data_IF_039492933692
#
_entry.id   IF_039492933692
#
_cell.length_a   1.000
_cell.length_b   1.000
_cell.length_c   1.000
_cell.angle_alpha   90.00
_cell.angle_beta   90.00
_cell.angle_gamma   90.00
#
_symmetry.space_group_name_H-M   'P 1'
#
loop_
_entity.id
_entity.type
_entity.pdbx_description
1 polymer ?
#
# COMPACT_ATOMS: atom_id res chain seq x y z
N UNK A 1 34.85 -4.57 46.93
CA UNK A 1 34.47 -5.43 46.20
C UNK A 1 32.87 -4.47 45.63
N UNK A 2 33.17 -3.86 43.94
CA UNK A 2 32.29 -3.42 43.15
C UNK A 2 31.19 -4.13 42.79
N UNK A 3 29.94 -4.03 42.73
CA UNK A 3 28.94 -4.33 41.78
C UNK A 3 28.33 -3.14 40.97
N UNK A 4 28.29 -2.15 40.46
CA UNK A 4 27.28 -1.49 39.80
C UNK A 4 26.63 -2.29 39.05
N UNK A 5 25.29 -2.59 38.64
CA UNK A 5 24.05 -3.16 37.60
C UNK A 5 23.43 -1.93 37.05
N UNK A 6 24.26 -1.39 36.31
CA UNK A 6 23.76 -1.00 34.95
C UNK A 6 22.46 -1.77 34.26
N UNK A 7 21.30 -2.18 34.56
CA UNK A 7 20.37 -2.29 33.81
C UNK A 7 20.16 -1.42 32.65
N UNK A 8 20.98 -1.50 31.69
CA UNK A 8 20.48 -0.92 30.32
C UNK A 8 19.27 -1.96 29.53
N UNK A 9 17.71 -1.57 30.24
CA UNK A 9 16.87 -1.95 29.21
C UNK A 9 16.53 -1.78 28.11
N UNK A 10 16.58 -2.16 27.13
CA UNK A 10 16.64 -1.67 25.80
C UNK A 10 14.80 -1.86 25.65
N UNK A 11 13.98 -0.84 26.22
CA UNK A 11 12.64 -0.81 25.40
C UNK A 11 12.74 -0.54 24.28
N UNK A 12 12.43 -1.22 23.47
CA UNK A 12 12.05 -1.21 21.73
C UNK A 12 11.18 -0.74 22.02
N UNK A 13 10.60 0.05 21.67
CA UNK A 13 9.60 1.51 21.39
C UNK A 13 9.14 0.96 19.79
N UNK A 14 7.71 -0.10 20.24
CA UNK A 14 7.72 -0.33 18.40
C UNK A 14 6.77 1.00 18.25
N UNK A 15 7.17 1.88 17.27
CA UNK A 15 6.29 2.87 17.31
C UNK A 15 4.28 2.50 16.75
N UNK A 16 3.73 3.21 17.59
CA UNK A 16 2.63 2.56 16.85
C UNK A 16 2.36 2.37 15.03
N UNK A 17 1.51 1.26 14.47
CA UNK A 17 1.15 1.23 13.51
C UNK A 17 0.27 2.72 13.27
N UNK A 18 1.17 3.13 12.14
CA UNK A 18 0.50 4.43 11.40
C UNK A 18 -1.26 3.85 11.70
N UNK A 19 -1.96 4.53 11.51
CA UNK A 19 -3.70 4.04 11.29
C UNK A 19 -3.86 5.45 10.08
N UNK A 20 -3.72 4.78 8.90
CA UNK A 20 -4.34 5.73 7.94
C UNK A 20 -5.52 5.54 8.04
N UNK A 21 -6.39 6.67 8.61
CA UNK A 21 -8.11 7.00 8.51
C UNK A 21 -8.81 7.22 7.77
N UNK A 22 -7.98 7.61 6.42
CA UNK A 22 -8.53 8.01 5.12
C UNK A 22 -8.87 7.08 4.54
N UNK A 23 -9.99 6.54 3.75
CA UNK A 23 -10.30 5.53 2.83
C UNK A 23 -10.01 6.02 1.35
N UNK A 24 -8.91 5.76 0.94
CA UNK A 24 -8.98 6.52 -0.75
C UNK A 24 -10.01 6.25 -1.49
N UNK A 25 -10.40 7.16 -2.36
CA UNK A 25 -11.72 7.49 -3.13
C UNK A 25 -11.13 6.77 -4.63
N UNK A 26 -12.20 5.81 -5.07
CA UNK A 26 -11.42 6.02 -6.07
C UNK A 26 -12.96 6.18 -7.58
N UNK A 27 -12.99 6.22 -8.17
CA UNK A 27 -13.61 7.18 -8.98
C UNK A 27 -14.10 6.07 -10.59
N UNK A 28 -12.89 5.29 -10.54
CA UNK A 28 -13.34 3.83 -11.69
C UNK A 28 -14.23 2.79 -10.67
N UNK A 29 -14.40 2.90 -9.55
CA UNK A 29 -15.50 1.85 -8.87
C UNK A 29 -16.83 1.90 -9.48
N UNK A 30 -17.73 0.81 -10.32
CA UNK A 30 -18.62 0.85 -10.69
C UNK A 30 -19.70 0.91 -9.36
N UNK A 31 -20.97 1.12 -9.96
CA UNK A 31 -21.84 2.06 -9.25
C UNK A 31 -22.37 1.08 -7.64
N UNK A 32 -22.24 -0.23 -7.63
CA UNK A 32 -22.79 -1.28 -6.87
C UNK A 32 -21.98 -1.77 -5.77
N UNK A 33 -20.81 -0.64 -5.54
CA UNK A 33 -19.54 -0.88 -4.52
C UNK A 33 -19.47 0.65 -3.79
N UNK A 34 -19.13 0.49 -2.84
CA UNK A 34 -18.83 1.79 -2.25
C UNK A 34 -17.07 2.15 -2.77
N UNK A 35 -17.40 3.36 -3.27
CA UNK A 35 -15.82 4.08 -3.91
C UNK A 35 -14.79 4.18 -2.85
N UNK A 36 -15.03 4.14 -1.84
CA UNK A 36 -14.06 4.91 -0.61
C UNK A 36 -13.14 3.34 -0.26
N UNK A 37 -12.96 2.78 -1.70
CA UNK A 37 -12.30 1.13 -1.10
C UNK A 37 -10.98 0.88 -1.73
N UNK A 38 -10.16 2.40 -2.04
CA UNK A 38 -9.29 2.40 -2.47
C UNK A 38 -8.60 1.33 -4.08
N UNK A 39 -9.80 1.25 -4.72
CA UNK A 39 -9.87 0.19 -5.77
C UNK A 39 -9.80 -1.37 -5.53
N UNK A 40 -9.88 -1.69 -4.25
CA UNK A 40 -10.28 -3.01 -4.06
C UNK A 40 -11.55 -3.09 -3.72
N UNK A 41 -11.98 -4.11 -4.68
CA UNK A 41 -13.40 -5.04 -4.55
C UNK A 41 -13.60 -6.32 -3.69
N UNK A 42 -12.70 -7.18 -4.34
CA UNK A 42 -13.25 -8.02 -3.24
C UNK A 42 -11.65 -8.82 -3.17
N UNK A 43 -11.50 -10.10 -2.19
CA UNK A 43 -10.31 -10.83 -2.14
C UNK A 43 -10.47 -12.33 -2.51
N UNK A 44 -10.04 -12.94 -2.84
CA UNK A 44 -10.48 -14.03 -3.55
C UNK A 44 -9.33 -15.24 -3.45
N UNK A 45 -9.38 -16.71 -3.91
CA UNK A 45 -7.97 -17.17 -3.57
C UNK A 45 -6.97 -17.06 -4.23
N UNK A 46 -7.68 -17.11 -5.53
CA UNK A 46 -6.06 -16.51 -6.74
C UNK A 46 -5.87 -15.40 -6.56
N UNK A 47 -6.41 -14.64 -5.94
CA UNK A 47 -5.72 -12.82 -6.46
C UNK A 47 -7.03 -12.04 -5.91
N UNK A 48 -6.65 -10.85 -6.13
CA UNK A 48 -7.64 -9.39 -5.53
C UNK A 48 -8.60 -8.93 -6.89
N UNK A 49 -9.85 -8.86 -6.82
CA UNK A 49 -10.02 -8.05 -7.74
C UNK A 49 -10.16 -6.08 -7.63
N UNK A 50 -9.85 -5.63 -9.01
CA UNK A 50 -9.40 -3.93 -8.48
C UNK A 50 -10.02 -3.80 -9.58
N UNK A 51 -10.34 -2.04 -9.62
CA UNK A 51 -10.98 -1.18 -10.20
C UNK A 51 -9.69 -1.11 -11.52
N UNK A 52 -9.92 -0.30 -12.72
CA UNK A 52 -8.98 0.42 -13.37
C UNK A 52 -8.31 1.51 -13.02
N UNK A 53 -8.19 1.87 -12.41
CA UNK A 53 -8.02 2.81 -11.73
C UNK A 53 -6.67 2.33 -10.64
N UNK A 54 -6.93 1.38 -9.84
CA UNK A 54 -6.00 0.53 -9.50
C UNK A 54 -5.21 -0.17 -10.38
N UNK A 55 -5.43 -0.74 -11.11
CA UNK A 55 -4.84 -1.30 -11.91
C UNK A 55 -3.32 -0.16 -13.00
N UNK A 56 -4.54 1.06 -13.32
CA UNK A 56 -3.66 1.78 -13.97
C UNK A 56 -2.69 2.69 -12.76
N UNK A 57 -2.91 2.55 -11.42
CA UNK A 57 -1.74 2.72 -10.04
C UNK A 57 -0.67 1.65 -10.37
N UNK A 58 -1.38 0.37 -9.83
CA UNK A 58 -0.19 -0.36 -10.16
C UNK A 58 1.16 -0.19 -11.33
N UNK A 59 0.62 0.02 -12.52
CA UNK A 59 1.59 0.20 -13.84
C UNK A 59 2.51 1.53 -13.45
N UNK A 60 1.91 2.39 -12.81
CA UNK A 60 2.27 3.82 -12.74
C UNK A 60 3.54 3.60 -11.72
N UNK A 61 3.15 2.57 -10.35
CA UNK A 61 4.23 2.41 -9.53
C UNK A 61 5.45 1.33 -10.48
N UNK A 62 4.94 0.32 -11.02
CA UNK A 62 6.33 -0.21 -12.22
C UNK A 62 7.18 0.73 -12.46
N UNK A 63 6.55 1.86 -13.51
CA UNK A 63 7.62 3.13 -13.91
C UNK A 63 8.22 3.47 -12.62
N UNK A 64 7.75 3.75 -11.90
CA UNK A 64 8.50 4.61 -11.28
C UNK A 64 9.99 3.98 -9.73
N UNK A 65 9.31 2.47 -10.22
CA UNK A 65 10.18 1.90 -9.02
C UNK A 65 11.02 0.09 -9.79
N UNK A 66 10.78 -0.02 -11.20
CA UNK A 66 11.47 -1.07 -11.81
C UNK A 66 13.01 -1.60 -11.94
N UNK A 67 13.03 0.17 -11.67
CA UNK A 67 14.60 0.30 -10.96
C UNK A 67 15.18 -0.42 -9.84
N UNK A 68 14.86 0.29 -8.75
CA UNK A 68 14.76 -0.23 -7.32
C UNK A 68 14.24 -1.72 -6.97
N UNK A 69 13.20 -1.99 -7.67
CA UNK A 69 12.69 -3.58 -7.07
C UNK A 69 13.61 -4.15 -7.98
N UNK A 70 14.16 -4.55 -9.14
CA UNK A 70 15.08 -4.72 -9.43
C UNK A 70 16.47 -5.17 -8.72
N UNK A 71 16.99 -3.95 -8.35
CA UNK A 71 17.98 -4.09 -7.49
C UNK A 71 17.73 -4.51 -6.06
N UNK A 72 16.55 -4.43 -5.29
CA UNK A 72 16.33 -5.04 -4.13
C UNK A 72 15.89 -6.42 -3.77
N UNK A 73 15.31 -6.51 -4.86
CA UNK A 73 14.34 -7.97 -4.56
C UNK A 73 14.83 -8.76 -6.13
N UNK A 74 15.43 -8.66 -7.15
CA UNK A 74 16.31 -9.44 -8.23
C UNK A 74 15.06 -9.95 -9.32
N UNK A 75 13.89 -9.01 -8.76
CA UNK A 75 12.81 -9.18 -9.95
C UNK A 75 12.73 -8.19 -10.91
N UNK A 76 12.56 -9.04 -11.98
CA UNK A 76 12.47 -7.32 -13.33
C UNK A 76 10.87 -7.30 -13.42
N UNK A 77 10.22 -6.20 -13.37
CA UNK A 77 8.30 -5.80 -13.39
C UNK A 77 8.63 -5.93 -14.61
N UNK A 78 7.21 -5.56 -15.04
CA UNK A 78 6.26 -5.68 -16.65
C UNK A 78 4.87 -5.30 -16.03
N UNK A 79 4.68 -4.27 -16.50
CA UNK A 79 3.06 -3.46 -16.83
C UNK A 79 2.10 -4.65 -17.18
N UNK A 80 0.90 -4.60 -16.26
CA UNK A 80 0.33 -5.92 -16.63
C UNK A 80 0.31 -7.24 -16.48
N UNK A 81 2.10 -7.73 -15.62
CA UNK A 81 2.26 -8.81 -15.47
C UNK A 81 1.10 -8.87 -14.43
N UNK A 82 0.78 -10.45 -14.06
CA UNK A 82 0.04 -10.70 -12.87
C UNK A 82 -1.49 -9.78 -13.05
N UNK A 83 -2.04 -9.69 -14.24
CA UNK A 83 -3.27 -8.80 -14.19
C UNK A 83 -3.99 -9.51 -14.87
N UNK A 84 -5.54 -10.15 -14.76
CA UNK A 84 -6.30 -10.75 -15.86
C UNK A 84 -7.63 -9.75 -15.97
N UNK A 85 -8.00 -9.49 -17.39
CA UNK A 85 -9.70 -8.60 -17.19
C UNK A 85 -10.19 -9.99 -16.51
N UNK A 86 -11.60 -9.86 -15.76
CA UNK A 86 -12.34 -10.17 -14.80
C UNK A 86 -13.75 -9.13 -15.45
N UNK A 87 -14.79 -10.21 -15.36
CA UNK A 87 -16.08 -9.79 -14.84
C UNK A 87 -17.30 -10.36 -14.08
N UNK A 88 -17.36 -9.65 -13.32
CA UNK A 88 -18.08 -9.53 -11.91
C UNK A 88 -19.70 -10.29 -12.35
N UNK A 89 -20.65 -10.25 -11.31
CA UNK A 89 -21.88 -10.47 -11.14
C UNK A 89 -22.76 -9.90 -11.63
N UNK A 90 -22.19 -8.63 -11.71
CA UNK A 90 -23.23 -7.83 -12.59
C UNK A 90 -22.50 -7.01 -13.97
N UNK A 91 -21.90 -7.88 -14.28
CA UNK A 91 -21.42 -7.42 -15.41
C UNK A 91 -20.42 -6.42 -15.74
N UNK A 92 -20.03 -5.73 -14.60
CA UNK A 92 -18.45 -4.76 -14.47
C UNK A 92 -17.53 -5.55 -15.43
N UNK A 93 -16.60 -4.94 -16.40
CA UNK A 93 -15.05 -4.87 -16.68
C UNK A 93 -14.30 -4.73 -15.25
N UNK A 94 -13.60 -5.36 -14.65
CA UNK A 94 -12.50 -5.47 -13.63
C UNK A 94 -11.52 -6.00 -14.19
N UNK A 95 -10.46 -6.59 -12.94
CA UNK A 95 -9.52 -6.88 -13.11
C UNK A 95 -9.44 -7.51 -12.14
N UNK A 96 -8.38 -8.93 -12.11
CA UNK A 96 -7.77 -10.03 -11.04
C UNK A 96 -6.47 -9.64 -11.36
N UNK A 97 -5.47 -9.28 -10.11
CA UNK A 97 -4.33 -9.30 -10.13
C UNK A 97 -4.53 -9.90 -8.28
N UNK A 98 -3.17 -11.78 -9.51
CA UNK A 98 -2.89 -12.34 -8.85
C UNK A 98 -1.96 -11.88 -7.45
N UNK A 99 -1.56 -13.09 -6.30
CA UNK A 99 -1.20 -12.80 -5.24
C UNK A 99 0.08 -12.46 -5.14
N UNK A 100 0.77 -12.68 -6.35
CA UNK A 100 2.30 -11.95 -6.26
C UNK A 100 2.00 -10.69 -6.78
N UNK A 101 1.71 -10.21 -7.80
CA UNK A 101 2.07 -9.41 -7.95
C UNK A 101 0.92 -7.99 -6.80
N UNK A 102 0.00 -8.48 -6.33
CA UNK A 102 -0.57 -7.75 -5.32
C UNK A 102 0.57 -7.86 -4.44
N UNK A 103 1.34 -8.27 -3.97
CA UNK A 103 2.60 -8.20 -2.76
C UNK A 103 3.34 -7.33 -3.21
N UNK A 104 3.87 -7.12 -4.50
CA UNK A 104 4.60 -6.50 -5.06
C UNK A 104 3.75 -4.85 -5.02
N UNK A 105 2.84 -4.43 -5.32
CA UNK A 105 1.48 -3.22 -5.61
C UNK A 105 1.75 -3.05 -4.10
N UNK A 106 1.89 -3.78 -2.64
CA UNK A 106 2.12 -3.25 -1.48
C UNK A 106 3.42 -2.96 -1.50
N UNK A 107 4.26 -3.76 -1.65
CA UNK A 107 5.55 -3.01 -1.98
C UNK A 107 6.45 -1.79 -2.02
N UNK A 108 5.36 -1.74 -3.60
CA UNK A 108 5.92 -0.48 -4.14
C UNK A 108 5.18 0.77 -3.66
N UNK A 109 4.00 0.71 -3.23
CA UNK A 109 2.77 1.62 -2.29
C UNK A 109 3.99 1.97 -0.83
N UNK A 110 4.56 1.28 -0.54
CA UNK A 110 5.20 1.71 1.04
C UNK A 110 5.74 2.67 0.51
N UNK A 111 6.90 2.40 -0.21
CA UNK A 111 7.67 3.20 -0.87
C UNK A 111 7.51 4.64 -1.60
N UNK A 112 6.22 4.61 -1.93
CA UNK A 112 5.60 5.81 -2.40
C UNK A 112 5.29 6.89 -0.80
N UNK A 113 4.54 6.13 0.24
CA UNK A 113 4.60 6.88 1.16
C UNK A 113 5.45 7.12 1.99
N UNK A 114 6.72 6.56 1.94
CA UNK A 114 7.93 6.70 2.40
C UNK A 114 8.46 7.79 1.80
N UNK A 115 7.98 8.59 0.52
CA UNK A 115 8.74 9.52 -0.10
C UNK A 115 7.71 11.05 0.41
N UNK A 116 6.47 10.46 0.29
CA UNK A 116 5.71 11.50 0.94
C UNK A 116 6.28 12.11 2.46
N UNK A 117 6.60 13.33 2.75
CA UNK A 117 6.89 13.30 4.00
C UNK A 117 5.95 12.74 4.56
N UNK A 118 5.81 11.92 5.64
CA UNK A 118 4.59 11.82 7.03
C UNK A 118 4.89 12.89 7.58
N UNK A 119 3.57 13.87 7.80
CA UNK A 119 3.60 14.90 8.67
C UNK A 119 4.13 14.75 10.16
N UNK A 120 5.42 15.24 10.20
CA UNK A 120 6.30 14.33 11.20
C UNK A 120 5.45 14.52 12.49
N UNK A 121 5.81 13.80 13.32
CA UNK A 121 5.73 14.09 15.12
C UNK A 121 5.50 15.35 15.43
N UNK A 122 6.25 16.17 15.47
CA UNK A 122 7.15 17.42 15.38
C UNK A 122 5.59 18.20 14.95
N UNK A 123 5.28 18.12 14.00
CA UNK A 123 3.91 18.91 13.20
C UNK A 123 2.56 18.74 13.88
N UNK A 124 2.45 17.47 14.23
CA UNK A 124 1.19 16.88 14.67
C UNK A 124 1.70 17.22 16.45
N UNK A 125 2.63 17.23 17.03
CA UNK A 125 2.48 18.26 18.18
C UNK A 125 3.01 19.78 18.56
N UNK A 126 3.25 20.70 17.23
CA UNK A 126 2.87 21.93 16.73
C UNK A 126 1.16 21.94 16.75
N UNK A 127 0.40 21.19 16.12
CA UNK A 127 -0.95 21.61 16.18
C UNK A 127 -1.67 21.33 17.08
N UNK A 128 -1.33 20.28 17.85
CA UNK A 128 -1.52 20.31 18.98
C UNK A 128 -1.40 21.15 20.66
N UNK A 129 -0.81 22.18 20.19
CA UNK A 129 -0.15 23.11 21.09
C UNK A 129 -1.04 24.71 20.64
N UNK A 130 -1.34 24.92 19.58
CA UNK A 130 -1.65 26.00 19.10
C UNK A 130 -3.44 25.64 19.21
N UNK A 131 -4.02 24.20 19.91
CA UNK A 131 -4.89 24.52 19.72
C UNK A 131 -5.77 24.31 21.19
#
# INVERSE_FOLDING_TARGET
MALNLLFVGCATVTPDKIQDDTASYDASTPSQYNQDNGGVIALLENGTIITTQAKDRYNKLIEMYKVKFKKEKAIELVENAGIQPYKDRYGNDLFLIDNEHLVYFGVMNSWLKEKVPQDSVIDKTIDRINN
#
